data_IF_121724781494
#
_entry.id   IF_121724781494
#
_cell.length_a   1.000
_cell.length_b   1.000
_cell.length_c   1.000
_cell.angle_alpha   90.00
_cell.angle_beta   90.00
_cell.angle_gamma   90.00
#
_symmetry.space_group_name_H-M   'P 1'
#
loop_
_entity.id
_entity.type
_entity.pdbx_description
1 polymer ?
#
# COMPACT_ATOMS: atom_id res chain seq x y z
N UNK A 1 28.50 2.13 -27.86
CA UNK A 1 27.21 2.18 -28.66
C UNK A 1 26.38 2.92 -29.16
N UNK A 2 26.50 3.21 -30.19
CA UNK A 2 25.61 4.38 -30.61
C UNK A 2 23.96 4.51 -30.44
N UNK A 3 23.30 5.38 -30.30
CA UNK A 3 21.51 5.34 -29.58
C UNK A 3 21.27 4.44 -30.45
N UNK A 4 21.25 4.20 -31.86
CA UNK A 4 20.13 3.61 -32.56
C UNK A 4 20.18 1.80 -32.22
N UNK A 5 21.95 1.55 -32.20
CA UNK A 5 21.43 0.14 -31.42
C UNK A 5 20.83 0.12 -30.36
N UNK A 6 21.08 0.96 -29.42
CA UNK A 6 20.20 1.07 -27.96
C UNK A 6 18.90 0.42 -27.79
N UNK A 7 17.69 1.59 -28.97
CA UNK A 7 16.50 1.54 -29.26
C UNK A 7 16.21 -0.02 -30.16
N UNK A 8 17.10 -0.30 -31.03
CA UNK A 8 16.81 -1.79 -31.54
C UNK A 8 16.93 -2.96 -30.60
N UNK A 9 17.96 -2.93 -29.82
CA UNK A 9 18.14 -4.15 -28.53
C UNK A 9 16.84 -4.06 -27.26
N UNK A 10 16.37 -2.34 -27.10
CA UNK A 10 15.10 -2.56 -26.59
C UNK A 10 13.73 -2.82 -26.73
N UNK A 11 13.88 -2.91 -28.20
CA UNK A 11 12.48 -2.99 -28.91
C UNK A 11 12.61 -4.73 -28.99
N UNK A 12 13.99 -5.48 -29.31
CA UNK A 12 14.08 -6.69 -28.89
C UNK A 12 13.76 -7.33 -27.78
N UNK A 13 14.05 -6.88 -26.62
CA UNK A 13 13.85 -7.29 -25.53
C UNK A 13 12.44 -7.32 -25.11
N UNK A 14 11.52 -6.18 -25.24
CA UNK A 14 10.20 -6.12 -24.73
C UNK A 14 9.56 -7.58 -25.77
N UNK A 15 9.90 -7.55 -27.18
CA UNK A 15 9.21 -8.91 -27.82
C UNK A 15 9.68 -9.87 -27.04
N UNK A 16 10.58 -10.26 -26.68
CA UNK A 16 11.00 -11.53 -25.64
C UNK A 16 10.23 -11.69 -24.31
N UNK A 17 9.97 -10.42 -23.51
CA UNK A 17 9.41 -10.38 -22.52
C UNK A 17 7.97 -10.53 -22.53
N UNK A 18 7.20 -10.16 -23.80
CA UNK A 18 5.73 -10.51 -24.02
C UNK A 18 6.01 -12.25 -24.53
N UNK A 19 6.94 -12.27 -25.17
CA UNK A 19 6.75 -13.90 -25.93
C UNK A 19 6.95 -14.98 -24.36
N UNK A 20 7.79 -15.07 -23.66
CA UNK A 20 7.84 -15.75 -22.23
C UNK A 20 6.91 -15.46 -21.72
N UNK A 21 6.12 -14.68 -21.57
CA UNK A 21 4.73 -14.08 -20.45
C UNK A 21 3.33 -14.99 -20.74
N UNK A 22 3.38 -14.80 -22.35
CA UNK A 22 2.26 -15.51 -23.13
C UNK A 22 2.68 -17.02 -23.03
N UNK A 23 3.87 -17.30 -23.06
CA UNK A 23 4.33 -18.69 -22.84
C UNK A 23 4.31 -19.40 -21.44
N UNK A 24 4.23 -18.73 -20.87
CA UNK A 24 4.23 -19.19 -19.18
C UNK A 24 2.43 -19.26 -18.90
N UNK A 25 1.95 -18.37 -19.34
CA UNK A 25 0.37 -17.85 -18.96
C UNK A 25 -0.64 -18.94 -20.23
N UNK A 26 -0.16 -19.67 -21.02
CA UNK A 26 -0.64 -20.69 -22.04
C UNK A 26 -0.39 -22.29 -20.98
N UNK A 27 0.65 -21.89 -20.14
CA UNK A 27 0.74 -23.29 -19.36
C UNK A 27 0.23 -23.11 -17.95
N UNK A 28 -0.57 -22.14 -17.77
CA UNK A 28 -1.41 -21.94 -16.43
C UNK A 28 -0.56 -21.11 -15.34
N UNK A 29 0.54 -20.26 -15.64
CA UNK A 29 1.45 -19.20 -14.35
C UNK A 29 1.60 -18.21 -15.49
N UNK A 30 0.12 -17.25 -14.33
CA UNK A 30 0.77 -15.45 -15.04
C UNK A 30 2.03 -15.69 -13.88
N UNK A 31 2.80 -14.63 -14.80
CA UNK A 31 3.95 -14.11 -14.54
C UNK A 31 4.05 -12.41 -14.83
N UNK A 32 4.61 -11.55 -14.10
CA UNK A 32 4.71 -9.68 -14.46
C UNK A 32 5.68 -10.06 -15.56
N UNK A 33 5.83 -8.80 -16.16
CA UNK A 33 6.70 -8.35 -17.23
C UNK A 33 8.27 -7.98 -16.53
N UNK A 34 8.42 -7.90 -14.91
CA UNK A 34 9.45 -7.20 -14.48
C UNK A 34 9.70 -8.79 -13.43
N UNK A 35 9.15 -9.24 -13.45
CA UNK A 35 9.79 -10.66 -13.25
C UNK A 35 10.22 -11.42 -14.33
N UNK A 36 9.70 -11.16 -15.45
CA UNK A 36 10.62 -12.12 -17.06
C UNK A 36 11.82 -11.20 -17.22
N UNK A 37 11.33 -10.06 -16.76
CA UNK A 37 12.92 -8.93 -17.32
C UNK A 37 14.34 -9.19 -16.45
N UNK A 38 13.56 -9.47 -15.12
CA UNK A 38 14.41 -9.85 -13.85
C UNK A 38 15.39 -11.35 -13.96
N UNK A 39 14.70 -12.49 -14.62
CA UNK A 39 14.93 -13.64 -15.19
C UNK A 39 15.95 -13.37 -16.17
N UNK A 40 15.39 -12.92 -17.03
CA UNK A 40 15.97 -12.77 -18.46
C UNK A 40 17.45 -12.58 -17.99
N UNK A 41 17.37 -11.36 -17.36
CA UNK A 41 19.00 -10.59 -16.50
C UNK A 41 19.65 -12.09 -15.82
N UNK A 42 18.71 -12.86 -14.65
CA UNK A 42 19.97 -13.66 -14.14
C UNK A 42 20.48 -14.63 -14.70
N UNK A 43 19.55 -15.39 -16.06
CA UNK A 43 19.80 -16.18 -16.68
C UNK A 43 21.09 -16.12 -18.05
N UNK A 44 21.30 -14.41 -18.45
CA UNK A 44 22.25 -14.04 -19.07
C UNK A 44 23.08 -13.80 -18.39
N UNK A 45 23.23 -13.82 -17.08
CA UNK A 45 23.95 -13.49 -16.53
C UNK A 45 25.19 -14.69 -15.65
N UNK A 46 24.54 -15.73 -15.65
CA UNK A 46 24.35 -17.40 -15.58
C UNK A 46 25.78 -17.84 -16.14
N UNK A 47 27.04 -18.01 -15.69
CA UNK A 47 28.10 -18.12 -16.60
C UNK A 47 28.31 -19.35 -17.26
N UNK A 48 27.06 -20.62 -16.61
CA UNK A 48 27.07 -21.77 -17.38
C UNK A 48 26.00 -21.17 -18.16
N UNK A 49 25.63 -20.57 -18.58
CA UNK A 49 24.61 -20.56 -19.90
C UNK A 49 24.98 -19.92 -21.07
N UNK A 50 26.35 -19.56 -21.11
CA UNK A 50 27.57 -18.84 -22.30
C UNK A 50 26.89 -18.42 -23.29
N UNK A 51 26.05 -17.17 -22.34
CA UNK A 51 25.69 -15.74 -22.94
C UNK A 51 26.63 -14.53 -23.14
N UNK A 52 26.87 -14.03 -24.71
CA UNK A 52 27.56 -12.99 -24.61
C UNK A 52 27.28 -12.36 -24.86
N UNK A 53 27.28 -11.17 -23.77
CA UNK A 53 26.66 -9.98 -23.41
C UNK A 53 27.09 -8.46 -24.01
N UNK A 54 28.18 -9.24 -24.75
CA UNK A 54 28.67 -7.50 -25.98
C UNK A 54 28.01 -7.98 -27.38
N UNK A 55 27.40 -9.23 -27.71
CA UNK A 55 27.09 -9.47 -29.36
C UNK A 55 25.81 -9.24 -29.46
N UNK A 56 25.35 -9.01 -30.80
CA UNK A 56 24.13 -8.78 -31.49
C UNK A 56 23.34 -10.37 -31.30
N UNK A 57 22.40 -10.81 -30.57
CA UNK A 57 21.74 -12.43 -30.22
C UNK A 57 21.34 -12.60 -31.50
N UNK A 58 21.73 -13.69 -31.93
CA UNK A 58 20.95 -14.73 -32.81
C UNK A 58 19.92 -15.25 -32.75
N UNK A 59 19.11 -15.41 -33.56
CA UNK A 59 18.08 -15.88 -33.67
C UNK A 59 17.45 -16.78 -32.31
N UNK A 60 18.74 -18.09 -32.63
CA UNK A 60 18.95 -18.99 -31.74
C UNK A 60 19.18 -18.55 -30.45
N UNK A 61 19.84 -17.64 -30.20
CA UNK A 61 20.44 -17.51 -29.19
C UNK A 61 18.59 -17.11 -28.30
N UNK A 62 18.21 -16.30 -28.85
CA UNK A 62 16.68 -15.75 -28.62
C UNK A 62 16.13 -17.17 -28.14
N UNK A 63 15.72 -17.85 -29.43
CA UNK A 63 14.81 -18.83 -28.75
C UNK A 63 15.57 -19.92 -27.48
N UNK A 64 16.89 -20.12 -27.32
CA UNK A 64 17.24 -20.80 -25.92
C UNK A 64 17.24 -19.84 -25.29
N UNK A 65 17.45 -18.95 -24.69
CA UNK A 65 16.99 -17.58 -23.70
C UNK A 65 15.51 -17.91 -22.86
N UNK A 66 14.54 -17.43 -24.12
CA UNK A 66 13.05 -18.30 -23.85
C UNK A 66 12.92 -19.36 -23.40
N UNK A 67 13.27 -20.45 -24.05
CA UNK A 67 13.30 -22.11 -23.38
C UNK A 67 13.92 -22.22 -22.37
N UNK A 68 14.59 -21.60 -22.11
CA UNK A 68 15.44 -21.32 -20.51
C UNK A 68 14.45 -20.51 -19.27
N UNK A 69 14.02 -19.25 -19.87
CA UNK A 69 13.65 -18.45 -19.12
C UNK A 69 11.74 -19.33 -18.91
N UNK A 70 11.67 -19.40 -19.80
CA UNK A 70 10.36 -20.21 -19.65
C UNK A 70 10.15 -21.84 -18.25
N UNK A 71 11.20 -22.28 -18.62
CA UNK A 71 11.51 -23.25 -18.08
C UNK A 71 12.08 -23.26 -16.89
N UNK A 72 12.80 -22.12 -16.50
CA UNK A 72 12.81 -21.80 -15.01
C UNK A 72 11.57 -20.98 -14.22
N UNK A 73 10.81 -20.39 -14.71
CA UNK A 73 9.28 -19.78 -14.45
C UNK A 73 8.38 -20.53 -14.46
N UNK A 74 8.70 -21.86 -14.75
CA UNK A 74 7.82 -23.03 -14.44
C UNK A 74 7.79 -24.00 -13.88
N UNK A 75 9.60 -23.58 -12.89
CA UNK A 75 9.54 -24.69 -11.89
C UNK A 75 9.36 -24.10 -10.29
N UNK A 76 8.30 -25.15 -10.47
CA UNK A 76 7.65 -24.40 -9.26
C UNK A 76 7.93 -25.38 -7.58
N UNK A 77 8.72 -26.12 -8.15
CA UNK A 77 9.25 -26.37 -6.58
C UNK A 77 10.93 -25.92 -6.65
N UNK A 78 11.14 -24.78 -6.82
CA UNK A 78 12.41 -23.93 -6.76
C UNK A 78 11.74 -22.51 -5.73
N UNK A 79 12.57 -23.23 -4.57
CA UNK A 79 12.58 -21.70 -3.14
C UNK A 79 13.39 -21.00 -3.93
N UNK A 80 14.60 -20.47 -4.71
CA UNK A 80 15.46 -19.98 -5.26
C UNK A 80 14.46 -19.29 -5.98
N UNK A 81 13.82 -19.28 -7.11
CA UNK A 81 12.54 -18.65 -7.80
C UNK A 81 11.26 -18.08 -6.98
N UNK A 82 11.34 -19.04 -5.82
CA UNK A 82 10.25 -18.01 -4.71
C UNK A 82 10.83 -17.03 -4.08
N UNK A 83 12.23 -17.00 -3.64
CA UNK A 83 12.83 -15.97 -3.48
C UNK A 83 12.67 -14.94 -4.53
N UNK A 84 12.84 -15.20 -5.77
CA UNK A 84 13.21 -14.45 -6.86
C UNK A 84 11.57 -13.44 -6.70
N UNK A 85 10.90 -14.24 -6.89
CA UNK A 85 9.46 -14.10 -7.18
C UNK A 85 8.99 -12.57 -5.54
N UNK A 86 9.34 -13.08 -4.49
CA UNK A 86 8.82 -12.29 -3.42
C UNK A 86 9.39 -11.08 -3.43
N UNK A 87 11.12 -11.17 -3.82
CA UNK A 87 12.20 -9.73 -4.23
C UNK A 87 11.54 -8.82 -5.30
N UNK A 88 10.99 -9.52 -6.17
CA UNK A 88 10.59 -8.92 -7.25
C UNK A 88 9.14 -7.88 -6.94
N UNK A 89 8.36 -9.34 -6.09
CA UNK A 89 6.88 -8.10 -5.38
C UNK A 89 7.58 -7.22 -4.23
N UNK A 90 8.21 -7.39 -3.34
CA UNK A 90 8.39 -6.04 -2.50
C UNK A 90 8.80 -5.25 -2.99
N UNK A 91 9.77 -5.15 -4.01
CA UNK A 91 9.93 -3.80 -4.72
C UNK A 91 9.31 -3.63 -5.67
N UNK A 92 8.33 -3.73 -5.94
CA UNK A 92 7.34 -2.84 -6.65
C UNK A 92 6.10 -2.69 -6.16
N UNK A 93 5.47 -3.23 -4.33
CA UNK A 93 4.88 -2.84 -3.68
C UNK A 93 5.01 -2.16 -2.23
N UNK A 94 6.32 -2.16 -2.44
CA UNK A 94 6.77 -1.38 -1.01
C UNK A 94 7.70 -0.28 -1.68
N UNK A 95 7.35 0.93 -0.79
CA UNK A 95 7.81 2.23 -0.99
C UNK A 95 7.88 2.64 0.37
N UNK A 96 8.63 3.86 0.76
CA UNK A 96 8.79 4.53 1.64
C UNK A 96 7.15 5.05 2.05
N UNK A 97 7.19 5.23 3.70
CA UNK A 97 5.91 6.10 4.49
C UNK A 97 5.08 7.15 3.53
N UNK A 98 6.58 8.04 3.34
CA UNK A 98 6.37 9.79 3.08
C UNK A 98 6.11 9.76 1.31
N UNK A 99 7.00 9.05 0.21
CA UNK A 99 6.53 8.39 -1.12
C UNK A 99 5.02 7.60 -1.06
N UNK A 100 4.73 7.06 -0.28
CA UNK A 100 3.32 6.12 -0.27
C UNK A 100 2.29 7.73 -0.01
N UNK A 101 2.32 8.31 1.41
CA UNK A 101 1.56 9.33 1.50
C UNK A 101 1.76 10.53 0.50
N UNK A 102 2.43 10.80 -0.34
CA UNK A 102 2.90 11.56 -0.96
C UNK A 102 2.10 11.33 -2.41
N UNK A 103 2.16 9.90 -2.78
CA UNK A 103 1.59 9.69 -4.19
C UNK A 103 0.30 9.50 -3.87
N UNK A 104 -0.37 9.09 -2.75
CA UNK A 104 -2.05 8.61 -1.85
C UNK A 104 -2.58 9.93 -2.26
N UNK A 105 -2.43 10.87 -1.74
CA UNK A 105 -2.62 12.55 -1.88
C UNK A 105 -2.85 12.69 -3.15
N UNK A 106 -1.33 12.89 -3.78
CA UNK A 106 -1.69 13.11 -5.37
C UNK A 106 -2.62 12.66 -6.01
N UNK A 107 -3.00 10.96 -5.82
CA UNK A 107 -3.72 10.20 -6.24
C UNK A 107 -5.58 10.85 -5.96
N UNK A 108 -5.07 10.83 -4.90
CA UNK A 108 -6.43 11.50 -4.29
C UNK A 108 -7.36 12.68 -4.92
N UNK A 109 -6.08 13.85 -5.27
CA UNK A 109 -6.33 14.95 -5.46
C UNK A 109 -6.39 14.96 -7.20
N UNK A 110 -5.88 13.95 -7.72
CA UNK A 110 -6.47 14.01 -9.23
C UNK A 110 -7.62 13.32 -9.38
N UNK A 111 -7.97 12.34 -8.55
CA UNK A 111 -9.37 11.79 -8.33
C UNK A 111 -10.32 12.62 -8.59
N UNK A 112 -10.41 14.04 -7.64
CA UNK A 112 -10.92 15.06 -7.44
C UNK A 112 -11.72 15.70 -8.34
N UNK A 113 -10.40 15.81 -8.78
CA UNK A 113 -10.16 16.97 -10.28
C UNK A 113 -11.51 17.44 -11.14
N UNK A 114 -12.29 16.65 -11.72
CA UNK A 114 -13.40 16.67 -12.16
C UNK A 114 -14.08 17.43 -11.43
N UNK A 115 -14.95 16.85 -10.85
CA UNK A 115 -15.88 17.57 -9.40
C UNK A 115 -15.12 19.39 -9.30
N UNK A 116 -14.27 19.12 -9.27
CA UNK A 116 -13.38 20.75 -8.89
C UNK A 116 -13.23 21.53 -10.10
N UNK A 117 -13.39 21.29 -11.09
CA UNK A 117 -13.13 21.96 -12.12
C UNK A 117 -14.61 22.35 -12.65
N UNK A 118 -15.58 21.46 -12.46
CA UNK A 118 -16.72 21.70 -12.52
C UNK A 118 -17.39 22.73 -11.46
N UNK A 119 -16.85 22.98 -10.67
CA UNK A 119 -17.43 24.08 -9.66
C UNK A 119 -16.39 25.63 -9.91
N UNK A 120 -15.27 25.00 -9.86
CA UNK A 120 -14.50 26.51 -9.88
C UNK A 120 -14.57 27.48 -11.32
N UNK A 121 -14.76 26.57 -12.19
CA UNK A 121 -15.04 26.82 -13.64
C UNK A 121 -16.52 27.47 -14.07
N UNK A 122 -17.25 27.41 -12.63
CA UNK A 122 -18.91 27.41 -12.84
C UNK A 122 -19.06 29.24 -13.04
N UNK A 123 -20.08 29.52 -13.60
CA UNK A 123 -20.17 30.85 -13.99
C UNK A 123 -21.70 31.05 -13.64
N UNK A 124 -22.66 29.70 -13.22
CA UNK A 124 -23.96 29.76 -13.09
C UNK A 124 -24.56 30.99 -12.32
N UNK A 125 -25.77 31.57 -12.56
CA UNK A 125 -26.32 32.96 -12.22
C UNK A 125 -28.14 32.93 -12.01
N UNK A 126 -28.45 31.76 -12.25
CA UNK A 126 -29.79 31.21 -11.86
C UNK A 126 -30.07 30.55 -10.88
N UNK A 127 -31.17 31.50 -9.72
CA UNK A 127 -31.12 30.18 -8.25
C UNK A 127 -31.36 28.72 -8.60
N UNK A 128 -31.57 27.99 -9.65
CA UNK A 128 -31.58 26.65 -9.88
C UNK A 128 -30.38 26.13 -10.03
N UNK A 129 -29.21 26.78 -11.01
CA UNK A 129 -27.92 26.64 -11.22
C UNK A 129 -27.07 26.60 -9.74
N UNK A 130 -27.32 27.88 -8.68
CA UNK A 130 -26.91 28.41 -7.50
C UNK A 130 -26.64 26.98 -6.73
N UNK A 131 -28.11 26.92 -6.84
CA UNK A 131 -28.50 25.12 -5.55
C UNK A 131 -27.77 24.32 -6.12
N UNK A 132 -27.87 23.81 -7.00
CA UNK A 132 -27.04 22.73 -7.89
C UNK A 132 -25.34 22.92 -7.47
N UNK A 133 -24.66 24.46 -8.09
CA UNK A 133 -23.51 24.32 -7.57
C UNK A 133 -22.99 24.47 -6.10
N UNK A 134 -24.06 24.48 -5.12
CA UNK A 134 -24.21 24.78 -3.71
C UNK A 134 -24.07 22.93 -3.54
N UNK A 135 -24.75 22.26 -3.93
CA UNK A 135 -24.87 20.65 -4.01
C UNK A 135 -23.48 19.68 -4.46
N UNK A 136 -22.78 20.49 -5.59
CA UNK A 136 -21.50 20.28 -5.69
C UNK A 136 -20.10 20.56 -4.72
N UNK A 137 -20.49 21.79 -4.08
CA UNK A 137 -19.45 22.08 -3.00
C UNK A 137 -19.42 20.96 -1.87
N UNK A 138 -21.00 20.97 -1.43
CA UNK A 138 -21.13 19.71 -0.21
C UNK A 138 -20.48 18.41 -0.57
N UNK A 139 -20.79 17.88 -2.13
CA UNK A 139 -20.49 16.64 -2.51
C UNK A 139 -18.88 16.60 -2.48
N UNK A 140 -18.20 17.18 -3.34
CA UNK A 140 -16.50 17.66 -2.67
C UNK A 140 -15.72 17.82 -1.60
N UNK A 141 -16.86 18.70 -0.78
CA UNK A 141 -16.28 18.67 0.99
C UNK A 141 -16.41 17.36 1.31
N UNK A 142 -17.39 16.25 1.36
CA UNK A 142 -17.72 14.96 1.76
C UNK A 142 -16.65 13.96 1.48
N UNK A 143 -16.73 14.44 0.03
CA UNK A 143 -15.62 13.25 -1.34
C UNK A 143 -14.04 13.56 -0.94
N UNK A 144 -13.98 14.97 -0.50
CA UNK A 144 -12.10 15.76 0.25
C UNK A 144 -12.30 14.97 1.75
N UNK A 145 -13.17 14.74 2.51
CA UNK A 145 -13.13 15.11 4.14
C UNK A 145 -12.89 13.46 4.20
N UNK A 146 -13.45 12.31 3.66
CA UNK A 146 -13.95 11.11 3.92
C UNK A 146 -14.97 10.98 4.86
N UNK A 147 -15.48 11.76 5.25
CA UNK A 147 -16.83 11.63 6.40
C UNK A 147 -18.43 11.07 5.80
N UNK A 148 -18.51 9.80 4.92
CA UNK A 148 -19.51 9.32 4.65
C UNK A 148 -19.54 9.47 3.34
N UNK A 149 -20.45 9.12 2.94
CA UNK A 149 -21.05 8.70 1.03
C UNK A 149 -21.84 10.11 1.27
N UNK A 150 -21.55 10.87 -0.34
CA UNK A 150 -22.48 11.97 -0.86
C UNK A 150 -24.03 11.41 -1.54
N UNK A 151 -24.13 10.46 -1.33
CA UNK A 151 -24.87 9.44 -1.61
C UNK A 151 -25.94 9.08 -0.66
N UNK A 152 -25.38 9.38 0.64
CA UNK A 152 -26.40 9.40 1.90
C UNK A 152 -26.61 10.40 2.03
N UNK A 153 -28.67 10.48 2.33
CA UNK A 153 -29.19 11.64 2.40
C UNK A 153 -29.04 12.03 4.14
N UNK A 154 -28.46 11.07 4.77
CA UNK A 154 -28.37 11.93 6.35
C UNK A 154 -27.02 12.29 6.41
N UNK A 155 -26.08 12.14 5.52
CA UNK A 155 -24.51 12.28 5.65
C UNK A 155 -25.08 13.75 5.12
N UNK A 156 -25.52 13.92 3.80
CA UNK A 156 -25.96 14.45 2.74
C UNK A 156 -26.02 16.19 3.72
N UNK A 157 -27.17 15.38 4.18
CA UNK A 157 -28.11 16.67 5.39
C UNK A 157 -27.24 17.56 6.84
N UNK A 158 -26.72 16.56 7.21
CA UNK A 158 -25.48 16.72 7.96
C UNK A 158 -24.26 17.81 7.42
N UNK A 159 -23.66 17.75 6.64
CA UNK A 159 -22.69 18.43 5.74
C UNK A 159 -23.19 19.57 4.86
N UNK A 160 -24.32 19.61 4.61
CA UNK A 160 -24.62 20.63 3.96
C UNK A 160 -24.88 21.70 5.68
N UNK A 161 -25.86 21.46 6.34
CA UNK A 161 -25.93 22.06 7.69
C UNK A 161 -24.57 22.82 8.83
N UNK A 162 -23.56 21.56 8.44
CA UNK A 162 -22.34 22.19 9.02
C UNK A 162 -22.06 23.26 7.96
N UNK A 163 -21.89 22.88 6.51
CA UNK A 163 -21.35 23.87 5.41
C UNK A 163 -22.09 25.26 5.26
N UNK A 164 -23.18 25.42 5.44
CA UNK A 164 -24.63 26.98 5.70
C UNK A 164 -24.09 27.18 7.11
N UNK A 165 -23.56 27.42 7.77
CA UNK A 165 -23.22 27.35 8.77
C UNK A 165 -22.03 28.55 9.03
N UNK A 166 -21.03 28.11 7.98
CA UNK A 166 -19.83 29.14 7.77
C UNK A 166 -19.86 29.70 6.35
N UNK A 167 -20.69 29.03 5.70
CA UNK A 167 -20.25 29.66 4.34
C UNK A 167 -22.08 29.55 3.76
N UNK A 168 -22.77 30.29 4.22
CA UNK A 168 -24.45 30.12 3.69
C UNK A 168 -24.32 30.39 2.10
N UNK A 169 -25.57 29.75 1.59
CA UNK A 169 -25.73 29.73 -0.07
C UNK A 169 -25.58 31.12 -0.42
N UNK A 170 -26.14 32.83 0.32
CA UNK A 170 -25.73 33.98 -0.05
C UNK A 170 -24.47 34.74 -0.61
N UNK A 171 -23.56 33.80 -0.01
CA UNK A 171 -21.97 33.67 -0.57
C UNK A 171 -21.16 33.41 -1.32
N UNK A 172 -22.50 32.38 -2.50
CA UNK A 172 -22.16 31.87 -3.46
C UNK A 172 -21.82 32.90 -4.55
N UNK A 173 -22.73 34.55 -4.57
CA UNK A 173 -22.02 35.13 -5.38
C UNK A 173 -20.73 36.11 -5.17
N UNK A 174 -20.31 35.59 -3.81
CA UNK A 174 -18.76 35.90 -3.21
C UNK A 174 -18.08 35.12 -4.09
N UNK A 175 -17.80 34.10 -3.89
CA UNK A 175 -17.32 32.91 -4.18
C UNK A 175 -17.25 32.78 -5.81
N UNK A 176 -18.61 33.08 -6.56
CA UNK A 176 -18.66 33.04 -7.90
C UNK A 176 -17.27 34.15 -8.87
N UNK A 177 -17.16 35.24 -8.14
CA UNK A 177 -16.36 36.63 -8.14
C UNK A 177 -14.95 36.10 -7.95
N UNK A 178 -14.71 35.17 -7.47
CA UNK A 178 -13.39 35.06 -6.64
C UNK A 178 -12.45 34.17 -8.22
N UNK A 179 -11.25 34.21 -8.45
CA UNK A 179 -10.05 33.18 -9.29
C UNK A 179 -10.40 32.13 -9.08
N UNK A 180 -9.77 31.44 -10.14
CA UNK A 180 -10.15 29.43 -9.91
C UNK A 180 -8.88 29.47 -9.11
N UNK A 181 -7.96 30.08 -8.50
CA UNK A 181 -6.90 29.43 -7.64
C UNK A 181 -7.56 29.77 -5.84
N UNK A 182 -8.03 31.00 -6.06
CA UNK A 182 -9.15 31.48 -4.87
C UNK A 182 -10.03 30.86 -4.36
N UNK A 183 -10.99 29.74 -5.31
CA UNK A 183 -12.03 28.78 -5.25
C UNK A 183 -11.32 27.82 -4.84
N UNK A 184 -10.31 27.32 -5.37
CA UNK A 184 -9.79 26.50 -4.83
C UNK A 184 -9.37 26.57 -3.85
N UNK A 185 -8.70 27.60 -3.07
CA UNK A 185 -8.23 27.64 -1.81
C UNK A 185 -9.45 27.34 -0.71
N UNK A 186 -10.41 28.45 -1.04
CA UNK A 186 -11.70 28.51 -0.40
C UNK A 186 -12.25 27.18 -0.11
N UNK A 187 -12.10 25.94 -1.35
CA UNK A 187 -13.02 25.05 -0.84
C UNK A 187 -12.12 23.90 -0.26
N UNK A 188 -10.78 23.83 -0.05
CA UNK A 188 -10.18 23.14 1.10
C UNK A 188 -10.23 24.24 2.43
N UNK A 189 -10.20 25.26 2.72
CA UNK A 189 -10.33 25.81 4.03
C UNK A 189 -12.04 25.27 4.14
N UNK A 190 -12.88 25.78 3.69
CA UNK A 190 -14.60 24.82 3.81
C UNK A 190 -14.60 23.34 4.18
N UNK A 191 -13.55 22.46 3.26
CA UNK A 191 -13.51 21.16 3.78
C UNK A 191 -13.26 20.95 5.16
N UNK A 192 -11.91 21.48 5.02
CA UNK A 192 -11.32 21.60 6.85
C UNK A 192 -12.11 21.96 7.88
N UNK A 193 -13.06 22.98 7.88
CA UNK A 193 -14.15 23.72 8.42
C UNK A 193 -15.26 22.64 8.74
N UNK A 194 -15.84 22.58 7.74
CA UNK A 194 -16.79 21.48 7.59
C UNK A 194 -16.21 20.20 8.57
N UNK A 195 -15.47 19.52 8.20
CA UNK A 195 -14.62 18.24 8.54
C UNK A 195 -14.35 18.38 10.13
N UNK A 196 -13.99 19.20 10.77
CA UNK A 196 -13.72 19.72 11.88
C UNK A 196 -14.99 20.09 12.85
N UNK A 197 -16.07 20.48 11.99
CA UNK A 197 -17.73 20.97 12.83
C UNK A 197 -18.28 19.86 13.11
N UNK A 198 -18.07 18.50 12.11
CA UNK A 198 -18.87 17.25 12.02
C UNK A 198 -18.62 16.73 12.94
N UNK A 199 -17.00 16.50 13.32
CA UNK A 199 -16.01 16.07 13.97
C UNK A 199 -16.67 16.35 15.83
N UNK A 200 -16.98 17.55 15.41
CA UNK A 200 -17.16 18.50 17.36
C UNK A 200 -18.54 17.74 17.42
N UNK A 201 -19.53 17.81 16.28
CA UNK A 201 -20.97 17.49 16.75
C UNK A 201 -21.15 15.99 16.87
N UNK A 202 -20.24 15.26 16.66
CA UNK A 202 -20.12 13.94 16.87
C UNK A 202 -19.60 13.77 18.54
N UNK A 203 -18.81 13.70 18.81
CA UNK A 203 -18.02 14.51 20.41
C UNK A 203 -19.46 14.83 21.01
N UNK A 204 -20.12 15.85 20.38
CA UNK A 204 -21.01 16.34 21.61
C UNK A 204 -22.18 15.95 21.28
N UNK A 205 -22.82 14.44 20.54
CA UNK A 205 -23.83 13.35 20.22
C UNK A 205 -24.51 14.03 19.70
N UNK A 206 -24.46 15.60 18.84
CA UNK A 206 -25.34 16.24 18.16
C UNK A 206 -25.55 15.53 16.43
N UNK A 207 -24.64 14.73 16.33
CA UNK A 207 -24.39 14.73 15.18
C UNK A 207 -23.28 13.15 15.03
N UNK A 208 -22.34 12.87 13.42
CA UNK A 208 -21.34 12.04 13.19
C UNK A 208 -22.08 10.97 12.58
N UNK A 209 -22.94 11.10 11.89
CA UNK A 209 -23.88 10.69 10.69
C UNK A 209 -22.57 9.87 9.54
N UNK A 210 -22.12 8.82 9.30
CA UNK A 210 -21.19 8.25 8.37
C UNK A 210 -19.81 8.35 8.89
N UNK A 211 -19.53 8.87 10.00
CA UNK A 211 -18.05 9.31 10.58
C UNK A 211 -17.74 7.76 11.50
N UNK A 212 -17.21 7.02 10.89
CA UNK A 212 -16.03 5.75 11.51
C UNK A 212 -15.53 6.22 12.68
N UNK A 213 -15.27 5.15 13.87
CA UNK A 213 -14.46 4.98 14.84
C UNK A 213 -13.13 5.38 14.20
N UNK A 214 -12.65 5.78 13.38
CA UNK A 214 -10.60 5.41 12.70
C UNK A 214 -9.94 5.17 14.48
N UNK A 215 -9.85 5.95 14.87
CA UNK A 215 -9.33 5.59 16.26
C UNK A 215 -9.76 4.33 16.79
N UNK A 216 -10.50 4.17 16.85
CA UNK A 216 -11.14 3.22 17.75
C UNK A 216 -10.68 1.27 16.66
N UNK A 217 -10.75 1.61 15.40
CA UNK A 217 -10.07 0.40 14.22
C UNK A 217 -8.64 0.45 14.06
N UNK A 218 -8.56 1.48 14.19
CA UNK A 218 -6.88 1.88 14.44
C UNK A 218 -6.07 0.97 15.77
N UNK A 219 -6.40 1.33 16.94
CA UNK A 219 -6.21 0.37 18.03
C UNK A 219 -6.54 -0.65 18.12
N UNK A 220 -7.23 -1.12 17.67
CA UNK A 220 -7.51 -2.93 17.37
C UNK A 220 -6.24 -3.53 16.22
N UNK A 221 -6.31 -2.86 14.64
CA UNK A 221 -6.02 -3.29 13.59
C UNK A 221 -4.38 -3.24 13.77
N UNK A 222 -3.96 -2.14 14.35
CA UNK A 222 -2.32 -2.29 15.04
C UNK A 222 -1.93 -3.52 15.15
N UNK A 223 -2.49 -3.77 16.83
CA UNK A 223 -1.89 -4.49 17.17
C UNK A 223 -1.93 -6.26 16.93
N UNK A 224 -3.13 -6.25 15.92
CA UNK A 224 -3.60 -7.47 15.17
C UNK A 224 -2.55 -7.69 13.98
N UNK A 225 -2.09 -6.85 13.17
CA UNK A 225 -1.01 -6.57 12.29
C UNK A 225 0.00 -6.98 13.09
N UNK A 226 0.62 -6.36 13.86
CA UNK A 226 1.76 -6.80 14.80
C UNK A 226 2.04 -8.11 15.33
N UNK A 227 1.01 -8.63 15.24
CA UNK A 227 0.78 -9.43 15.76
C UNK A 227 1.15 -10.81 14.90
N UNK A 228 0.58 -10.72 13.95
CA UNK A 228 0.58 -11.62 13.09
C UNK A 228 1.83 -11.33 12.01
N UNK A 229 2.55 -10.46 11.98
CA UNK A 229 4.02 -10.05 11.66
C UNK A 229 5.04 -10.72 12.53
N UNK A 230 4.89 -10.80 13.79
CA UNK A 230 5.56 -11.65 14.75
C UNK A 230 5.68 -13.11 14.46
N UNK A 231 4.34 -13.36 14.61
CA UNK A 231 3.98 -14.75 14.22
C UNK A 231 4.84 -15.11 13.06
N UNK A 232 4.40 -14.84 12.03
CA UNK A 232 5.27 -14.94 10.83
C UNK A 232 6.82 -14.76 10.88
N UNK A 233 7.46 -14.30 11.73
CA UNK A 233 8.46 -14.21 11.74
C UNK A 233 9.05 -15.34 12.60
N UNK A 234 8.50 -15.63 13.56
CA UNK A 234 8.90 -16.57 14.38
C UNK A 234 8.93 -18.11 13.76
N UNK A 235 8.08 -17.79 12.72
CA UNK A 235 7.55 -18.83 12.12
C UNK A 235 9.47 -18.99 10.83
N UNK A 236 9.68 -17.75 10.20
CA UNK A 236 10.78 -17.52 9.38
C UNK A 236 11.67 -18.39 10.35
N UNK A 237 12.08 -17.79 11.28
CA UNK A 237 13.20 -18.49 11.87
C UNK A 237 13.61 -19.46 12.13
N UNK A 238 12.55 -19.90 12.74
CA UNK A 238 12.17 -21.29 13.24
C UNK A 238 12.65 -22.26 11.71
N UNK A 239 12.06 -21.93 10.79
CA UNK A 239 11.98 -22.60 9.65
C UNK A 239 13.81 -22.19 9.18
N UNK A 240 14.18 -20.96 9.48
CA UNK A 240 15.57 -20.91 8.96
C UNK A 240 16.78 -21.92 9.95
N UNK A 241 16.51 -21.82 11.44
CA UNK A 241 17.16 -22.53 12.41
C UNK A 241 17.03 -24.33 12.01
N UNK A 242 16.12 -24.43 11.65
CA UNK A 242 15.87 -26.03 11.37
C UNK A 242 17.01 -26.84 10.04
N UNK A 243 16.77 -25.84 8.83
CA UNK A 243 17.22 -26.03 7.82
C UNK A 243 18.94 -25.42 7.86
N UNK A 244 19.26 -24.79 9.06
CA UNK A 244 20.64 -24.87 9.68
C UNK A 244 21.27 -26.24 9.82
N UNK A 245 20.21 -26.70 11.08
CA UNK A 245 20.20 -28.08 11.47
C UNK A 245 20.51 -29.31 10.90
N UNK A 246 19.85 -29.57 9.89
CA UNK A 246 19.65 -30.08 8.55
C UNK A 246 21.24 -30.13 7.41
N UNK A 247 21.39 -29.07 7.24
CA UNK A 247 22.92 -28.65 6.62
C UNK A 247 24.11 -28.90 7.45
N UNK A 248 24.25 -28.86 9.04
CA UNK A 248 24.91 -28.87 9.79
C UNK A 248 25.42 -30.58 9.86
N UNK A 249 23.85 -31.79 10.05
CA UNK A 249 23.73 -32.70 10.28
C UNK A 249 24.45 -33.83 8.72
N UNK A 250 24.17 -33.20 7.65
CA UNK A 250 24.46 -33.33 6.66
C UNK A 250 26.22 -33.36 6.59
N UNK A 251 26.83 -32.13 6.83
CA UNK A 251 28.19 -31.99 6.91
C UNK A 251 28.55 -32.96 7.99
N UNK A 252 28.13 -32.93 9.33
CA UNK A 252 28.92 -34.50 9.76
C UNK A 252 28.53 -35.21 9.61
N UNK A 253 27.38 -36.23 9.69
CA UNK A 253 27.19 -37.26 9.01
C UNK A 253 27.35 -37.87 8.19
N UNK A 254 27.85 -37.10 6.90
CA UNK A 254 28.09 -37.96 5.29
C UNK A 254 27.42 -38.55 4.91
N UNK A 255 26.31 -38.32 4.86
CA UNK A 255 24.76 -38.60 4.92
C UNK A 255 24.08 -39.00 3.20
N UNK A 256 24.96 -39.75 2.60
CA UNK A 256 24.94 -40.37 1.55
C UNK A 256 23.38 -39.63 0.68
N UNK A 257 22.38 -40.69 1.54
CA UNK A 257 21.19 -40.99 1.60
C UNK A 257 19.90 -39.52 1.17
N UNK A 258 20.57 -38.67 2.14
CA UNK A 258 19.67 -37.20 2.27
C UNK A 258 20.02 -36.52 0.85
N UNK A 259 21.51 -37.02 0.79
CA UNK A 259 22.35 -35.68 -0.28
C UNK A 259 21.81 -36.59 -1.59
N UNK A 260 21.01 -37.71 -1.56
CA UNK A 260 20.33 -38.64 -2.89
C UNK A 260 18.61 -38.19 -3.38
N UNK A 261 17.92 -37.79 -1.94
CA UNK A 261 16.95 -37.31 -2.22
C UNK A 261 16.19 -35.98 -1.64
N UNK A 262 17.12 -35.06 -1.22
CA UNK A 262 17.31 -33.77 -1.05
C UNK A 262 18.47 -33.32 -1.05
N UNK A 263 18.50 -32.98 -2.67
CA UNK A 263 19.81 -32.02 -2.66
C UNK A 263 20.36 -30.63 -2.30
N UNK A 264 21.42 -30.71 -1.16
CA UNK A 264 22.19 -29.80 -0.58
C UNK A 264 21.80 -28.05 -0.96
N UNK A 265 21.37 -27.51 -2.29
CA UNK A 265 21.09 -26.66 -2.96
C UNK A 265 19.36 -26.01 -2.70
N UNK A 266 18.91 -27.41 -2.69
CA UNK A 266 17.44 -27.12 -1.96
C UNK A 266 17.45 -26.25 -0.76
N UNK A 267 17.98 -27.24 0.21
CA UNK A 267 17.80 -26.53 1.63
C UNK A 267 18.54 -25.40 1.62
N UNK A 268 19.91 -25.04 0.60
CA UNK A 268 20.57 -23.54 0.58
C UNK A 268 18.90 -22.67 0.30
N UNK A 269 18.90 -22.90 -0.74
CA UNK A 269 17.60 -22.17 -1.48
C UNK A 269 16.21 -21.74 -0.53
N UNK A 270 16.24 -22.98 0.47
CA UNK A 270 14.87 -22.57 0.85
C UNK A 270 15.54 -21.16 2.42
N UNK A 271 16.85 -21.82 2.80
CA UNK A 271 17.36 -21.42 4.32
C UNK A 271 17.16 -19.35 3.47
N UNK A 272 17.93 -18.91 2.15
CA UNK A 272 17.64 -17.99 1.92
C UNK A 272 16.65 -17.71 1.72
N UNK A 273 15.00 -18.36 1.20
CA UNK A 273 14.04 -18.05 1.15
C UNK A 273 12.93 -17.48 2.37
N UNK A 274 13.82 -18.10 4.06
CA UNK A 274 13.09 -17.75 4.70
C UNK A 274 14.00 -17.02 5.74
N UNK A 275 15.56 -16.29 5.13
CA UNK A 275 16.05 -14.91 5.67
C UNK A 275 15.62 -13.94 5.17
N UNK A 276 15.43 -14.22 3.93
CA UNK A 276 14.31 -13.44 2.76
C UNK A 276 13.02 -12.55 3.18
N UNK A 277 12.69 -13.63 3.58
CA UNK A 277 10.81 -13.46 4.53
C UNK A 277 11.03 -12.48 5.43
N UNK A 278 11.81 -13.12 6.06
CA UNK A 278 12.23 -12.24 8.12
C UNK A 278 12.98 -11.05 7.82
N UNK A 279 13.76 -10.70 6.57
CA UNK A 279 14.41 -9.28 6.50
C UNK A 279 13.05 -8.11 6.40
N UNK A 280 12.04 -8.76 5.27
CA UNK A 280 11.12 -8.16 4.70
C UNK A 280 9.50 -7.92 5.95
N UNK A 281 9.47 -8.62 6.51
CA UNK A 281 8.56 -8.58 7.77
C UNK A 281 9.24 -7.68 8.80
N UNK A 282 10.40 -7.57 9.12
CA UNK A 282 11.14 -6.87 10.11
C UNK A 282 10.99 -5.06 9.41
N UNK A 283 10.62 -5.15 7.90
CA UNK A 283 10.54 -3.70 7.70
C UNK A 283 9.14 -3.32 7.70
N UNK A 284 8.26 -4.30 7.58
CA UNK A 284 7.01 -3.94 7.85
C UNK A 284 6.88 -4.03 8.76
N UNK A 285 7.40 -4.90 10.38
CA UNK A 285 6.83 -4.36 11.49
C UNK A 285 7.45 -3.17 11.87
N UNK A 286 8.67 -2.41 11.89
CA UNK A 286 8.50 -1.59 11.95
C UNK A 286 8.27 -0.22 11.39
N UNK A 287 7.56 -0.61 9.93
CA UNK A 287 6.57 0.66 9.93
C UNK A 287 5.08 0.83 10.80
N UNK A 288 4.57 -0.37 10.87
CA UNK A 288 3.52 -1.07 12.16
C UNK A 288 4.05 -0.29 12.89
N UNK A 289 5.26 -0.29 13.53
CA UNK A 289 5.16 0.27 15.08
C UNK A 289 5.10 1.80 14.63
N UNK A 290 5.79 2.27 13.78
CA UNK A 290 5.80 3.71 13.63
C UNK A 290 3.93 4.41 13.71
N UNK A 291 3.37 3.53 12.89
CA UNK A 291 1.95 4.10 12.62
C UNK A 291 1.17 3.46 13.73
N UNK A 292 1.87 2.60 15.02
CA UNK A 292 1.35 2.77 16.44
C UNK A 292 1.63 3.90 17.13
N UNK A 293 2.88 4.48 17.00
CA UNK A 293 3.52 5.95 17.78
C UNK A 293 2.56 6.74 17.40
N UNK A 294 2.45 6.92 15.82
CA UNK A 294 1.55 8.32 15.09
C UNK A 294 0.12 8.31 15.48
N UNK A 295 -0.15 7.09 15.47
CA UNK A 295 -1.66 7.14 15.94
C UNK A 295 -1.71 7.55 17.75
N UNK A 296 -1.39 7.15 18.34
CA UNK A 296 -0.99 7.02 19.80
C UNK A 296 -0.80 9.09 20.11
N UNK A 297 0.02 9.50 19.72
CA UNK A 297 0.11 11.12 19.33
C UNK A 297 -0.74 11.59 18.65
N UNK A 298 -1.82 11.31 17.87
CA UNK A 298 -2.81 11.70 17.15
C UNK A 298 -3.96 11.50 18.50
N UNK A 299 -4.14 10.44 18.90
CA UNK A 299 -5.39 10.23 19.79
C UNK A 299 -5.42 11.19 21.10
N UNK A 300 -4.13 11.41 21.46
CA UNK A 300 -2.68 12.41 22.48
C UNK A 300 -3.97 13.95 21.81
N UNK A 301 -3.59 14.10 20.84
CA UNK A 301 -4.25 15.54 20.10
C UNK A 301 -5.31 15.54 19.72
N UNK A 302 -5.73 14.59 19.48
CA UNK A 302 -7.54 14.83 19.34
C UNK A 302 -8.53 14.85 20.35
N UNK A 303 -8.30 13.88 21.60
CA UNK A 303 -8.64 14.47 22.91
C UNK A 303 -8.80 15.49 22.87
N UNK A 304 -7.12 16.02 23.36
CA UNK A 304 -7.22 17.58 23.40
C UNK A 304 -7.71 18.86 22.98
N UNK A 305 -7.68 18.37 21.84
CA UNK A 305 -8.18 19.75 21.03
C UNK A 305 -10.01 19.48 21.02
N UNK A 306 -10.75 18.48 21.36
CA UNK A 306 -12.27 18.01 21.78
C UNK A 306 -11.94 18.49 22.52
N UNK A 307 -11.86 18.51 24.22
CA UNK A 307 -11.99 19.29 24.94
C UNK A 307 -11.51 20.89 24.76
N UNK A 308 -10.41 21.54 24.16
CA UNK A 308 -10.42 22.87 23.85
C UNK A 308 -11.34 23.81 23.32
N UNK A 309 -12.03 22.94 22.07
CA UNK A 309 -13.22 23.24 21.74
C UNK A 309 -14.36 23.61 22.66
N UNK A 310 -14.77 22.17 22.98
CA UNK A 310 -15.78 22.18 24.11
C UNK A 310 -15.32 23.56 24.88
N UNK A 311 -14.86 23.81 25.57
CA UNK A 311 -14.50 24.97 26.79
C UNK A 311 -14.46 26.30 25.70
N UNK A 312 -14.21 26.33 24.55
CA UNK A 312 -14.20 27.34 23.79
C UNK A 312 -15.52 27.98 23.78
N UNK A 313 -16.29 26.76 23.33
CA UNK A 313 -17.94 27.26 22.64
C UNK A 313 -18.61 27.24 24.14
N UNK A 314 -18.37 26.10 24.99
CA UNK A 314 -19.79 26.09 25.98
C UNK A 314 -19.95 27.38 26.86
N UNK A 315 -21.04 27.48 27.22
CA UNK A 315 -21.81 28.67 27.52
C UNK A 315 -22.44 30.20 26.70
N UNK A 316 -21.51 29.91 25.93
CA UNK A 316 -21.46 30.80 24.74
C UNK A 316 -22.20 31.11 23.77
N UNK A 317 -22.83 32.27 23.45
CA UNK A 317 -24.06 32.66 22.57
C UNK A 317 -23.46 33.15 21.19
N UNK A 318 -22.71 33.43 21.42
CA UNK A 318 -21.63 33.38 19.91
C UNK A 318 -20.16 33.30 20.80
N UNK A 319 -18.97 32.67 19.17
CA UNK A 319 -17.82 32.64 19.40
C UNK A 319 -17.51 33.57 18.07
N UNK A 320 -16.80 34.39 18.15
CA UNK A 320 -15.43 34.87 17.34
C UNK A 320 -15.06 33.59 16.30
N UNK A 321 -15.51 33.92 14.62
CA UNK A 321 -15.23 32.71 13.95
C UNK A 321 -13.38 32.79 13.92
N UNK A 322 -13.05 34.27 13.82
CA UNK A 322 -11.32 34.23 13.90
C UNK A 322 -10.63 32.92 15.01
N UNK A 323 -11.67 32.67 16.00
CA UNK A 323 -11.26 31.96 17.12
C UNK A 323 -11.31 30.75 17.05
N UNK A 324 -12.58 29.96 15.91
CA UNK A 324 -12.98 28.89 16.22
C UNK A 324 -12.64 28.24 15.34
N UNK A 325 -12.58 28.93 14.04
CA UNK A 325 -12.05 28.33 12.57
C UNK A 325 -10.91 27.36 12.53
N UNK A 326 -9.60 28.09 12.85
CA UNK A 326 -8.33 27.43 12.98
C UNK A 326 -8.58 26.33 14.41
N UNK A 327 -9.52 26.21 14.87
CA UNK A 327 -9.27 24.73 15.88
C UNK A 327 -10.31 23.85 14.91
N UNK A 328 -11.05 23.58 14.30
CA UNK A 328 -12.24 23.11 13.50
C UNK A 328 -10.87 22.71 12.50
N UNK A 329 -9.95 23.36 11.98
CA UNK A 329 -9.28 23.57 10.45
C UNK A 329 -7.81 22.07 11.23
N UNK A 330 -7.74 22.29 12.75
CA UNK A 330 -6.74 21.83 12.78
C UNK A 330 -7.25 20.32 13.32
N UNK A 331 -8.41 20.21 14.30
CA UNK A 331 -9.66 18.84 13.85
C UNK A 331 -9.54 18.17 13.49
N UNK A 332 -9.60 18.61 11.74
CA UNK A 332 -9.39 18.18 10.94
C UNK A 332 -8.49 17.43 10.26
N UNK A 333 -7.11 18.56 10.32
CA UNK A 333 -6.06 18.04 9.85
C UNK A 333 -6.04 16.86 10.86
N UNK A 334 -5.87 16.22 12.32
CA UNK A 334 -5.70 15.59 12.86
C UNK A 334 -6.33 14.31 12.52
N UNK A 335 -7.58 14.36 11.64
CA UNK A 335 -8.31 13.39 11.67
C UNK A 335 -7.69 13.17 10.31
N UNK A 336 -7.27 13.61 9.12
CA UNK A 336 -6.93 12.87 7.99
C UNK A 336 -5.56 12.30 8.52
N UNK A 337 -4.78 12.81 9.67
CA UNK A 337 -3.71 11.92 9.85
C UNK A 337 -3.94 10.37 10.41
N UNK A 338 -5.25 10.29 10.86
CA UNK A 338 -6.11 8.41 11.00
C UNK A 338 -6.40 8.18 9.98
N UNK A 339 -6.71 8.96 8.82
CA UNK A 339 -6.87 8.39 7.51
C UNK A 339 -6.09 8.33 6.94
N UNK A 340 -4.58 8.64 6.90
CA UNK A 340 -3.06 8.33 6.24
C UNK A 340 -2.71 6.94 7.13
N UNK A 341 -3.10 6.57 8.41
CA UNK A 341 -2.82 5.62 9.04
C UNK A 341 -3.28 4.49 8.48
N UNK A 342 -4.82 4.99 8.54
CA UNK A 342 -5.76 3.97 7.87
C UNK A 342 -5.22 2.90 6.53
N UNK A 343 -5.06 3.84 5.30
CA UNK A 343 -4.51 3.42 4.15
C UNK A 343 -3.19 2.74 4.22
N UNK A 344 -2.13 3.37 5.02
CA UNK A 344 -0.70 3.14 5.09
C UNK A 344 -0.79 1.21 5.94
N UNK A 345 -1.49 1.49 6.74
CA UNK A 345 -1.84 -0.19 7.38
C UNK A 345 -2.73 -1.14 6.27
N UNK A 346 -3.48 -0.74 6.04
CA UNK A 346 -3.88 -1.63 4.92
C UNK A 346 -2.93 -2.57 3.60
N UNK A 347 -2.35 -1.16 2.98
CA UNK A 347 -1.12 -1.73 1.99
C UNK A 347 -0.14 -2.61 3.01
N UNK A 348 0.21 -2.07 3.48
CA UNK A 348 1.53 -3.03 4.62
C UNK A 348 0.55 -4.59 4.98
N UNK A 349 -0.40 -4.55 5.36
CA UNK A 349 -1.46 -5.78 5.83
C UNK A 349 -1.30 -6.38 4.25
N UNK A 350 -1.57 -6.10 3.30
CA UNK A 350 -1.99 -6.56 1.91
C UNK A 350 -0.49 -7.21 1.20
N UNK A 351 0.69 -6.09 1.83
CA UNK A 351 2.21 -6.63 1.30
C UNK A 351 2.52 -8.14 2.14
N UNK A 352 1.97 -8.04 3.56
CA UNK A 352 2.41 -9.06 4.23
C UNK A 352 1.55 -10.79 3.79
N UNK A 353 0.48 -10.37 3.56
CA UNK A 353 -0.52 -11.26 2.85
C UNK A 353 -0.06 -12.24 1.83
N UNK A 354 0.10 -11.19 0.77
CA UNK A 354 0.88 -11.36 -0.36
C UNK A 354 2.69 -12.08 -0.51
N UNK A 355 3.46 -11.69 0.83
CA UNK A 355 4.32 -12.97 1.35
C UNK A 355 4.26 -14.21 1.08
N UNK A 356 3.15 -14.46 2.19
CA UNK A 356 3.62 -15.59 1.98
C UNK A 356 3.23 -17.19 1.36
N UNK A 357 2.43 -16.59 0.22
CA UNK A 357 2.78 -18.40 -0.56
C UNK A 357 3.75 -18.28 -1.48
N UNK A 358 4.82 -17.35 -1.30
CA UNK A 358 6.14 -17.34 -1.75
C UNK A 358 7.33 -18.52 -0.31
N UNK A 359 6.29 -19.00 0.26
CA UNK A 359 7.48 -19.60 1.48
C UNK A 359 6.90 -21.32 1.11
N UNK A 360 6.02 -21.50 0.16
CA UNK A 360 5.56 -22.71 -0.20
C UNK A 360 6.42 -24.03 0.20
N UNK A 361 7.38 -23.87 -0.77
CA UNK A 361 8.27 -24.73 -1.13
C UNK A 361 9.05 -24.84 -0.07
N UNK A 362 9.32 -24.07 1.10
CA UNK A 362 10.47 -24.16 2.22
C UNK A 362 9.49 -25.01 3.01
N UNK A 363 7.80 -24.78 3.35
CA UNK A 363 7.03 -25.49 4.56
C UNK A 363 6.94 -26.57 4.10
N UNK A 364 6.91 -27.41 2.50
CA UNK A 364 7.24 -28.68 2.24
C UNK A 364 7.97 -28.92 2.31
N UNK A 365 9.65 -28.51 1.79
CA UNK A 365 10.40 -28.88 2.20
C UNK A 365 10.83 -29.81 3.68
N UNK A 366 10.27 -28.32 5.17
CA UNK A 366 10.14 -29.11 5.96
C UNK A 366 10.04 -30.02 6.87
N UNK A 367 8.45 -30.14 5.99
CA UNK A 367 7.00 -31.11 5.95
C UNK A 367 7.62 -32.59 5.25
N UNK A 368 8.97 -32.57 4.35
CA UNK A 368 9.30 -33.64 3.67
C UNK A 368 9.84 -34.95 4.98
N UNK A 369 9.22 -35.91 4.69
CA UNK A 369 10.00 -37.10 6.12
C UNK A 369 11.39 -37.37 5.64
N UNK A 370 12.65 -37.38 5.17
CA UNK A 370 13.82 -37.34 5.15
C UNK A 370 14.36 -35.75 5.86
N UNK A 371 13.42 -35.33 6.06
CA UNK A 371 13.97 -33.48 6.55
C UNK A 371 13.74 -33.86 8.22
N UNK A 372 12.36 -34.45 7.88
CA UNK A 372 12.45 -34.34 9.29
C UNK A 372 12.65 -35.55 10.20
N UNK A 373 13.01 -36.75 9.37
CA UNK A 373 13.70 -38.05 9.94
C UNK A 373 15.25 -37.00 10.39
N UNK A 374 16.22 -36.63 9.92
CA UNK A 374 16.96 -35.99 10.12
C UNK A 374 17.00 -34.58 11.30
N UNK A 375 16.00 -33.74 11.16
CA UNK A 375 15.79 -33.46 12.30
C UNK A 375 15.59 -34.05 14.01
N UNK A 376 14.53 -34.65 13.82
CA UNK A 376 14.71 -36.01 15.01
C UNK A 376 15.80 -36.83 15.60
N UNK A 377 16.77 -36.43 14.36
CA UNK A 377 17.86 -37.07 15.17
C UNK A 377 18.77 -36.42 16.01
N UNK A 378 18.43 -35.00 15.88
CA UNK A 378 19.58 -34.03 16.30
C UNK A 378 19.12 -33.58 17.48
N UNK A 379 17.71 -33.48 17.71
CA UNK A 379 16.99 -33.46 18.62
C UNK A 379 16.66 -34.61 19.64
#
# INVERSE_FOLDING_TARGET
MSGANRIQAEGVIKNIIREIVQECASRGEGVSETLVAFIIKSIVLEPQNDFQVDRVLASEDVQRLIDLCVKRLLDSKSASLDTIKMQVYFDMNYTTRDEFLTEHRRVLQSRLQPILREITDNRSTTKEELESLYRKIVSSVLLRSGLGSPTDISVVREATAALQSVFPQTELGNFLNLSKRDKDRQLVELTQIVTGIRLFNKECGKGGEGIDNLPAILNEAIPATLKEIQQQTDDAIDSSEKLISVLDAMNALQHKQLSKETPRKRIQESMINSRQLELYLKILSNDVKQSAREVEELLQQFKFRLEQLKTTIQNKTAVPTAQVYPQFMHLASIWFGFQDEMVLLSVLSNILYSLEPYTLNTKELLADDAVRKCLNRIT
#
